data_IF_152574993669
#
_entry.id   IF_152574993669
#
_cell.length_a   1.000
_cell.length_b   1.000
_cell.length_c   1.000
_cell.angle_alpha   90.00
_cell.angle_beta   90.00
_cell.angle_gamma   90.00
#
_symmetry.space_group_name_H-M   'P 1'
#
loop_
_entity.id
_entity.type
_entity.pdbx_description
1 polymer ?
#
# COMPACT_ATOMS: atom_id res chain seq x y z
N UNK A 1 -25.05 -34.80 -14.62
CA UNK A 1 -24.22 -34.24 -13.70
C UNK A 1 -22.96 -33.59 -13.87
N UNK A 2 -21.77 -33.86 -14.04
CA UNK A 2 -20.72 -32.84 -14.48
C UNK A 2 -21.20 -31.69 -14.88
N UNK A 3 -21.78 -32.01 -16.37
CA UNK A 3 -22.04 -30.95 -17.35
C UNK A 3 -22.38 -29.25 -16.13
N UNK A 4 -23.54 -29.81 -15.21
CA UNK A 4 -24.60 -29.18 -14.69
C UNK A 4 -23.70 -28.60 -13.50
N UNK A 5 -22.59 -29.78 -12.89
CA UNK A 5 -21.89 -28.48 -11.53
C UNK A 5 -21.06 -27.67 -12.48
N UNK A 6 -20.29 -28.26 -13.70
CA UNK A 6 -19.16 -27.09 -14.48
C UNK A 6 -20.04 -25.87 -14.50
N UNK A 7 -21.25 -26.21 -15.25
CA UNK A 7 -22.64 -24.31 -15.28
C UNK A 7 -22.79 -23.95 -14.06
N UNK A 8 -22.79 -24.82 -13.00
CA UNK A 8 -23.27 -23.97 -11.82
C UNK A 8 -21.97 -23.20 -11.08
N UNK A 9 -20.69 -23.57 -11.40
CA UNK A 9 -19.41 -22.73 -11.15
C UNK A 9 -19.10 -21.76 -12.39
N UNK A 10 -19.40 -22.12 -13.52
CA UNK A 10 -18.61 -21.14 -14.12
C UNK A 10 -20.12 -19.90 -15.13
N UNK A 11 -21.08 -20.21 -14.58
CA UNK A 11 -21.81 -19.20 -14.80
C UNK A 11 -21.82 -17.84 -14.02
N UNK A 12 -21.52 -17.93 -13.11
CA UNK A 12 -21.49 -16.91 -11.88
C UNK A 12 -20.10 -16.03 -11.98
N UNK A 13 -19.14 -16.58 -12.36
CA UNK A 13 -17.65 -16.61 -12.76
C UNK A 13 -17.55 -15.30 -13.63
N UNK A 14 -18.37 -16.14 -14.85
CA UNK A 14 -19.00 -15.16 -16.25
C UNK A 14 -19.50 -14.04 -16.05
N UNK A 15 -20.84 -13.81 -15.22
CA UNK A 15 -21.81 -12.99 -14.73
C UNK A 15 -20.86 -12.11 -13.99
N UNK A 16 -20.09 -12.32 -13.27
CA UNK A 16 -19.00 -11.60 -12.31
C UNK A 16 -18.47 -10.43 -13.27
N UNK A 17 -17.21 -11.55 -14.31
CA UNK A 17 -16.42 -11.19 -14.76
C UNK A 17 -16.84 -10.12 -16.15
N UNK A 18 -17.89 -10.54 -16.62
CA UNK A 18 -19.18 -9.65 -17.99
C UNK A 18 -19.59 -8.59 -17.06
N UNK A 19 -20.25 -8.56 -15.88
CA UNK A 19 -21.17 -7.31 -14.92
C UNK A 19 -19.99 -6.70 -14.76
N UNK A 20 -18.52 -6.69 -14.38
CA UNK A 20 -17.69 -5.90 -14.24
C UNK A 20 -16.90 -5.23 -15.42
N UNK A 21 -17.82 -4.98 -16.53
CA UNK A 21 -17.55 -4.59 -17.79
C UNK A 21 -17.04 -2.72 -17.52
N UNK A 22 -15.66 -2.39 -17.34
CA UNK A 22 -15.25 -1.55 -17.61
C UNK A 22 -15.86 -0.15 -17.71
N UNK A 23 -17.08 0.40 -17.07
CA UNK A 23 -17.83 1.96 -17.30
C UNK A 23 -17.15 2.56 -18.48
N UNK A 24 -17.37 2.54 -19.55
CA UNK A 24 -16.78 3.50 -20.47
C UNK A 24 -16.77 4.90 -20.33
N UNK A 25 -15.32 5.12 -19.99
CA UNK A 25 -14.85 6.38 -20.21
C UNK A 25 -15.86 7.72 -19.85
N UNK A 26 -16.27 7.49 -18.31
CA UNK A 26 -16.26 8.39 -17.07
C UNK A 26 -15.11 8.81 -16.59
N UNK A 27 -14.17 10.23 -16.75
CA UNK A 27 -12.80 10.56 -16.46
C UNK A 27 -12.87 9.89 -14.82
N UNK A 28 -12.29 9.00 -14.28
CA UNK A 28 -12.23 8.15 -13.21
C UNK A 28 -11.38 9.25 -12.14
N UNK A 29 -12.13 9.62 -10.97
CA UNK A 29 -11.21 10.88 -10.72
C UNK A 29 -10.07 10.19 -9.89
N UNK A 30 -9.92 8.97 -9.98
CA UNK A 30 -8.27 8.31 -9.46
C UNK A 30 -6.86 8.57 -10.31
N UNK A 31 -5.96 8.28 -10.56
CA UNK A 31 -4.89 8.74 -10.98
C UNK A 31 -4.69 7.46 -12.68
N UNK A 32 -4.32 7.42 -13.05
CA UNK A 32 -4.43 6.18 -14.08
C UNK A 32 -4.02 5.04 -13.90
N UNK A 33 -3.70 3.68 -14.16
CA UNK A 33 -2.98 2.32 -14.34
C UNK A 33 -3.38 1.14 -14.12
N UNK A 34 -3.08 0.03 -13.99
CA UNK A 34 -3.42 -1.60 -15.10
C UNK A 34 -4.74 -1.47 -14.57
N UNK A 35 -5.28 -1.77 -16.02
CA UNK A 35 -6.36 -2.30 -15.06
C UNK A 35 -6.85 -3.91 -14.22
N UNK A 36 -7.64 -3.94 -12.92
CA UNK A 36 -7.57 -5.05 -12.02
C UNK A 36 -8.71 -5.67 -12.36
N UNK A 37 -8.55 -7.31 -12.48
CA UNK A 37 -9.75 -8.24 -12.17
C UNK A 37 -10.62 -8.00 -10.73
N UNK A 38 -11.64 -8.51 -11.11
CA UNK A 38 -12.70 -8.20 -9.79
C UNK A 38 -12.12 -9.32 -8.45
N UNK A 39 -12.57 -8.83 -7.35
CA UNK A 39 -11.65 -8.86 -6.29
C UNK A 39 -10.37 -9.20 -6.08
N UNK A 40 -9.77 -9.54 -7.09
CA UNK A 40 -7.66 -9.99 -7.02
C UNK A 40 -7.34 -8.87 -6.97
N UNK A 41 -7.87 -8.00 -7.72
CA UNK A 41 -7.15 -6.84 -8.55
C UNK A 41 -6.20 -6.72 -9.50
N UNK A 42 -5.25 -6.31 -9.05
CA UNK A 42 -3.77 -6.59 -9.46
C UNK A 42 -2.80 -7.44 -9.44
N UNK A 43 -3.17 -7.88 -8.09
CA UNK A 43 -2.01 -9.31 -7.77
C UNK A 43 -1.96 -10.68 -9.07
N UNK A 44 -2.53 -10.62 -9.70
CA UNK A 44 -2.38 -12.00 -10.95
C UNK A 44 -1.48 -11.75 -11.94
N UNK A 45 -0.70 -10.00 -11.85
CA UNK A 45 -0.08 -9.83 -12.66
C UNK A 45 1.04 -8.94 -11.89
N UNK A 46 1.17 -9.06 -10.50
CA UNK A 46 1.82 -8.51 -9.70
C UNK A 46 3.17 -9.03 -9.53
N UNK A 47 4.31 -8.77 -9.70
CA UNK A 47 5.71 -9.53 -9.65
C UNK A 47 5.94 -8.93 -8.18
N UNK A 48 6.07 -10.48 -7.53
CA UNK A 48 6.84 -10.09 -6.15
C UNK A 48 7.84 -10.14 -5.58
N UNK A 49 8.50 -11.33 -6.68
CA UNK A 49 10.21 -10.99 -6.68
C UNK A 49 10.94 -10.08 -6.58
N UNK A 50 10.12 -9.00 -7.73
CA UNK A 50 10.93 -7.64 -7.99
C UNK A 50 10.47 -6.54 -7.77
N UNK A 51 9.41 -5.96 -6.86
CA UNK A 51 8.49 -5.20 -6.74
C UNK A 51 8.19 -3.78 -6.90
N UNK A 52 9.74 -3.09 -6.65
CA UNK A 52 10.32 -2.12 -6.76
C UNK A 52 11.15 -2.05 -8.60
N UNK A 53 10.93 -3.02 -9.33
CA UNK A 53 11.29 -2.98 -11.08
C UNK A 53 9.82 -2.48 -10.82
N UNK A 54 8.80 -3.62 -11.20
CA UNK A 54 8.11 -3.66 -11.44
C UNK A 54 6.80 -2.32 -11.48
N UNK A 55 6.64 -1.86 -10.08
CA UNK A 55 6.10 -0.17 -10.50
C UNK A 55 6.78 0.69 -10.84
N UNK A 56 8.49 0.56 -11.02
CA UNK A 56 9.02 1.76 -11.92
C UNK A 56 8.89 1.76 -13.46
N UNK A 57 8.39 -0.02 -13.49
CA UNK A 57 8.39 -0.04 -15.33
C UNK A 57 6.39 0.63 -15.26
N UNK A 58 5.84 0.01 -14.46
CA UNK A 58 4.57 0.67 -15.13
C UNK A 58 4.57 2.26 -14.41
N UNK A 59 5.01 3.13 -13.75
CA UNK A 59 5.28 4.36 -13.69
C UNK A 59 5.61 4.68 -14.88
N UNK A 60 6.73 4.59 -15.91
CA UNK A 60 6.81 4.60 -17.36
C UNK A 60 5.21 4.87 -18.17
N UNK A 61 4.92 3.63 -17.82
CA UNK A 61 3.56 3.95 -18.58
C UNK A 61 2.49 4.24 -18.22
N UNK A 62 2.30 4.50 -17.26
CA UNK A 62 0.86 5.13 -16.32
C UNK A 62 1.50 6.41 -15.92
N UNK A 63 2.34 7.02 -15.20
CA UNK A 63 2.95 8.47 -15.08
C UNK A 63 3.51 8.38 -13.37
N UNK A 64 4.01 9.14 -13.49
CA UNK A 64 4.37 9.64 -11.74
C UNK A 64 3.69 9.84 -11.43
N UNK A 65 2.21 9.22 -10.72
CA UNK A 65 1.24 8.81 -9.52
C UNK A 65 0.37 8.23 -10.65
N UNK A 66 0.09 6.82 -10.02
CA UNK A 66 -0.77 5.84 -10.50
C UNK A 66 -1.43 4.68 -9.59
N UNK A 67 -2.89 4.31 -9.61
CA UNK A 67 -3.53 3.75 -8.86
C UNK A 67 -3.30 2.18 -9.69
N UNK A 68 -3.74 1.74 -8.43
CA UNK A 68 -3.61 -0.24 -9.14
C UNK A 68 -4.74 -0.85 -7.57
N UNK A 69 -5.21 -1.73 -7.56
CA UNK A 69 -5.34 -2.44 -6.40
C UNK A 69 -4.71 -3.94 -6.19
N UNK A 70 -4.13 -3.79 -5.08
CA UNK A 70 -3.67 -5.72 -4.22
C UNK A 70 -4.83 -5.91 -3.78
N UNK A 71 -5.31 -7.05 -4.13
CA UNK A 71 -6.69 -7.64 -3.86
C UNK A 71 -7.61 -6.62 -3.91
N UNK A 72 -8.79 -6.72 -2.89
CA UNK A 72 -9.47 -5.76 -2.34
C UNK A 72 -8.79 -4.53 -2.05
N UNK A 73 -7.59 -4.33 -1.87
CA UNK A 73 -6.81 -2.89 -1.28
C UNK A 73 -6.81 -1.90 -2.21
N UNK A 74 -6.98 -0.48 -2.12
CA UNK A 74 -6.40 0.47 -3.40
C UNK A 74 -5.34 0.98 -2.90
N UNK A 75 -4.73 1.30 -3.86
CA UNK A 75 -2.96 1.30 -3.76
C UNK A 75 -2.68 2.60 -4.65
N UNK A 76 -2.19 3.63 -4.00
CA UNK A 76 -1.70 4.80 -4.85
C UNK A 76 -0.10 4.79 -5.07
N UNK A 77 0.58 3.94 -6.18
CA UNK A 77 1.95 4.74 -6.14
C UNK A 77 2.79 6.09 -6.78
N UNK A 78 3.27 6.46 -5.95
CA UNK A 78 4.06 7.30 -6.09
C UNK A 78 5.55 7.37 -7.16
N UNK A 79 5.98 8.04 -8.10
CA UNK A 79 7.35 7.62 -8.39
C UNK A 79 7.99 9.09 -8.93
N UNK A 80 7.67 10.25 -8.48
CA UNK A 80 8.36 11.68 -8.53
C UNK A 80 8.65 12.12 -7.34
N UNK A 81 9.90 12.57 -7.25
CA UNK A 81 10.12 13.36 -6.34
C UNK A 81 9.49 14.73 -5.90
N UNK A 82 8.93 15.45 -6.85
CA UNK A 82 7.94 16.29 -6.55
C UNK A 82 6.93 15.90 -5.67
N UNK A 83 6.03 14.48 -6.30
CA UNK A 83 4.96 13.92 -5.43
C UNK A 83 5.16 13.48 -4.13
N UNK A 84 6.58 13.02 -3.93
CA UNK A 84 6.67 12.28 -2.76
C UNK A 84 6.96 13.47 -1.82
N UNK A 85 7.29 14.57 -1.84
CA UNK A 85 7.31 15.68 -1.06
C UNK A 85 5.90 15.92 -0.89
N UNK A 86 5.04 16.26 -1.70
CA UNK A 86 3.74 16.51 -1.28
C UNK A 86 3.29 15.51 -0.33
N UNK A 87 3.44 14.15 -0.18
CA UNK A 87 2.48 13.38 0.47
C UNK A 87 3.41 12.86 1.72
N UNK A 88 5.06 13.15 1.87
CA UNK A 88 5.78 12.89 2.95
C UNK A 88 5.81 14.17 3.74
N UNK A 89 5.80 15.10 3.22
CA UNK A 89 5.70 16.59 3.89
C UNK A 89 4.64 17.46 3.98
N UNK A 90 4.30 18.26 2.67
CA UNK A 90 3.31 18.70 2.62
C UNK A 90 2.02 18.41 3.04
N UNK A 91 1.52 17.08 3.14
CA UNK A 91 0.34 16.53 3.56
C UNK A 91 0.44 15.40 4.32
N UNK A 92 1.91 15.36 5.09
CA UNK A 92 2.17 14.26 5.80
C UNK A 92 1.29 13.56 6.97
N UNK A 93 0.87 14.82 7.80
CA UNK A 93 -0.50 14.32 8.85
C UNK A 93 -1.62 13.19 7.69
N UNK A 94 -1.76 13.71 6.68
CA UNK A 94 -2.78 12.70 6.12
C UNK A 94 -2.23 11.33 5.90
N UNK A 95 -1.03 10.89 5.75
CA UNK A 95 -0.57 9.94 4.79
C UNK A 95 0.46 9.11 5.79
N UNK A 96 0.38 9.80 7.05
CA UNK A 96 0.83 9.38 8.56
C UNK A 96 0.86 8.13 8.79
N UNK A 97 -0.15 7.60 8.35
CA UNK A 97 -0.72 6.37 9.24
C UNK A 97 0.01 4.99 7.94
N UNK A 98 -0.21 3.73 8.66
CA UNK A 98 0.31 2.61 8.22
C UNK A 98 -0.91 1.50 7.89
N UNK A 99 -1.08 0.75 6.54
CA UNK A 99 -2.09 -0.05 6.45
C UNK A 99 -2.11 -1.27 7.65
N UNK A 100 -3.12 -1.37 7.73
CA UNK A 100 -3.53 -2.46 8.85
C UNK A 100 -3.37 -4.27 8.03
N UNK A 101 -1.82 -4.80 8.00
CA UNK A 101 -1.75 -6.06 7.93
C UNK A 101 -2.10 -6.64 9.18
N UNK A 102 -2.41 -8.14 8.88
CA UNK A 102 -2.75 -8.66 9.88
C UNK A 102 -0.97 -9.35 10.59
N UNK A 103 -0.28 -9.87 10.23
CA UNK A 103 0.93 -10.05 10.21
C UNK A 103 1.71 -8.69 11.37
N UNK A 104 1.72 -7.35 10.54
CA UNK A 104 2.43 -6.20 11.34
C UNK A 104 1.42 -6.14 12.39
N UNK A 105 -0.53 -6.29 12.38
CA UNK A 105 -0.50 -5.96 13.41
C UNK A 105 -0.14 -6.74 14.99
N UNK A 106 -0.34 -8.08 14.19
CA UNK A 106 0.49 -8.80 15.58
C UNK A 106 1.53 -8.92 15.85
N UNK A 107 2.55 -8.74 15.42
CA UNK A 107 3.91 -8.55 15.54
C UNK A 107 3.90 -6.86 16.27
N UNK A 108 3.17 -6.03 16.15
CA UNK A 108 3.53 -4.48 16.41
C UNK A 108 2.70 -4.34 17.92
N UNK A 109 2.15 -5.20 18.71
CA UNK A 109 1.19 -5.69 19.42
C UNK A 109 0.22 -4.90 19.16
N UNK A 110 -0.56 -5.20 18.45
CA UNK A 110 -1.90 -4.05 17.99
C UNK A 110 -1.41 -2.48 17.26
N UNK A 111 -0.80 -3.03 16.59
CA UNK A 111 -0.45 -1.54 16.17
C UNK A 111 0.01 -0.66 17.28
N UNK A 112 0.54 -0.88 18.44
CA UNK A 112 0.73 0.61 19.18
C UNK A 112 2.45 0.24 19.45
N UNK A 113 3.22 -0.07 18.38
CA UNK A 113 4.76 0.34 18.16
C UNK A 113 5.35 1.86 17.49
N UNK A 114 6.27 2.18 17.67
CA UNK A 114 6.78 3.56 16.81
C UNK A 114 6.90 2.87 15.48
N UNK A 115 6.81 2.05 14.78
CA UNK A 115 6.38 1.67 13.29
C UNK A 115 5.12 1.72 12.54
N UNK A 116 4.18 1.35 13.40
CA UNK A 116 3.55 1.25 12.77
C UNK A 116 1.85 1.59 13.34
N UNK A 117 1.81 2.00 14.29
CA UNK A 117 1.12 2.70 15.25
C UNK A 117 0.37 3.88 13.98
N UNK A 118 -0.74 4.07 14.33
CA UNK A 118 -1.48 5.04 13.55
C UNK A 118 -1.33 6.44 14.48
N UNK A 119 -1.18 7.63 13.48
CA UNK A 119 -1.05 8.91 13.89
C UNK A 119 -2.16 9.11 15.58
N UNK A 120 -1.48 9.38 16.15
CA UNK A 120 -1.86 9.76 17.69
C UNK A 120 -1.00 10.52 18.73
N UNK A 121 -1.51 11.31 19.59
CA UNK A 121 -0.70 11.84 20.79
C UNK A 121 0.11 10.44 21.63
N UNK A 122 -0.05 9.33 21.75
CA UNK A 122 0.87 8.58 22.35
C UNK A 122 1.66 8.01 21.55
N UNK A 123 1.28 8.14 20.21
CA UNK A 123 2.59 7.88 19.08
C UNK A 123 3.80 8.91 19.14
N UNK A 124 3.04 10.28 19.18
CA UNK A 124 3.71 11.82 19.03
C UNK A 124 4.95 11.08 20.50
N UNK A 125 4.01 11.19 22.21
CA UNK A 125 4.88 10.81 23.27
C UNK A 125 6.18 9.42 23.20
N UNK A 126 5.68 8.42 22.35
CA UNK A 126 6.64 7.75 22.34
C UNK A 126 7.96 7.97 21.90
N UNK A 127 7.55 8.74 20.36
CA UNK A 127 8.36 9.51 19.26
C UNK A 127 9.18 10.33 19.97
N UNK A 128 8.77 11.09 20.83
CA UNK A 128 9.76 12.02 21.10
C UNK A 128 10.63 11.51 22.19
N UNK A 129 10.06 10.26 23.39
CA UNK A 129 10.82 9.44 24.00
C UNK A 129 12.19 9.23 23.54
N UNK A 130 11.75 8.04 22.19
CA UNK A 130 12.91 8.17 21.02
C UNK A 130 13.71 8.45 20.89
N UNK A 131 13.29 9.68 20.39
CA UNK A 131 14.08 10.43 19.70
C UNK A 131 15.66 11.39 21.01
N UNK A 132 14.85 11.52 21.97
CA UNK A 132 15.73 11.86 23.67
C UNK A 132 16.59 10.80 24.04
N UNK A 133 16.21 9.86 24.39
CA UNK A 133 16.64 9.13 25.17
C UNK A 133 17.43 8.00 24.52
N UNK A 134 17.17 7.38 23.13
CA UNK A 134 17.44 6.73 22.18
C UNK A 134 18.17 6.89 21.46
N UNK A 135 17.94 7.75 20.42
CA UNK A 135 18.42 8.18 19.49
C UNK A 135 19.23 9.42 19.32
N UNK A 136 19.80 10.18 20.59
CA UNK A 136 20.38 11.43 21.00
C UNK A 136 21.76 11.49 20.86
N UNK A 137 22.15 12.49 20.25
CA UNK A 137 23.60 12.67 20.03
C UNK A 137 24.68 11.86 21.08
N UNK A 138 23.96 12.22 22.29
CA UNK A 138 25.16 11.38 23.15
C UNK A 138 24.78 10.29 23.66
N UNK A 139 23.52 9.39 23.38
CA UNK A 139 23.58 7.61 23.08
C UNK A 139 24.35 7.52 22.53
N UNK A 140 23.86 7.92 20.42
CA UNK A 140 24.67 7.31 19.86
C UNK A 140 26.35 7.58 20.25
N UNK A 141 26.78 8.38 20.83
CA UNK A 141 28.67 8.07 21.45
C UNK A 141 28.78 7.19 22.56
N UNK A 142 27.94 7.31 23.54
CA UNK A 142 28.26 6.25 24.11
C UNK A 142 28.08 4.59 23.95
N UNK A 143 27.37 4.50 22.57
CA UNK A 143 27.33 3.12 22.05
C UNK A 143 29.06 3.13 20.80
N UNK A 144 29.53 4.09 20.95
CA UNK A 144 30.85 4.42 19.69
C UNK A 144 31.84 3.26 20.51
N UNK A 145 31.90 2.32 21.46
CA UNK A 145 32.72 1.00 21.92
C UNK A 145 32.04 -0.16 21.15
N UNK A 146 30.72 0.00 20.59
CA UNK A 146 30.39 -2.06 20.35
C UNK A 146 30.30 -1.60 18.67
N UNK A 147 30.66 -0.39 17.90
CA UNK A 147 30.64 -0.53 16.96
C UNK A 147 31.81 -0.40 15.39
#
# INVERSE_FOLDING_TARGET
>A
MILLLLAVVILPVAILFFSNRPRRLRKSPYPPGPPGLPFIGNLHQFDTSMPYIYLWRLSKKYGPIMSMKIGSKPVLVVSSPRIAKEVLKTHDLVFSSRPRVLGQYKLSYNCSDVAFAPYSDSWRELRKICVLHLLSSKQVLSFRPVR
#
